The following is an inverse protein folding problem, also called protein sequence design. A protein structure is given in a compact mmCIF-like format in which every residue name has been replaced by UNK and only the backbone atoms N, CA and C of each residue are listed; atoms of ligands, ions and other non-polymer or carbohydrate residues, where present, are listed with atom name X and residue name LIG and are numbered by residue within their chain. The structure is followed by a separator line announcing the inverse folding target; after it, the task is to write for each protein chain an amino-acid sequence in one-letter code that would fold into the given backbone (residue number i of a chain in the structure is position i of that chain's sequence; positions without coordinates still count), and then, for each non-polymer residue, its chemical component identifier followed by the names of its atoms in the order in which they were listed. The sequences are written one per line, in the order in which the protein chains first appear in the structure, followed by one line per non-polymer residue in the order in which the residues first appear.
data_IF_789264608998
#
_entry.id   IF_789264608998
#
_cell.length_a   1.000
_cell.length_b   1.000
_cell.length_c   1.000
_cell.angle_alpha   90.00
_cell.angle_beta   90.00
_cell.angle_gamma   90.00
#
_symmetry.space_group_name_H-M   'P 1'
#
loop_
_entity.id
_entity.type
_entity.pdbx_description
1 polymer ?
#
# COMPACT_ATOMS: atom_id res chain seq x y z
N UNK A 1 -2.33 3.25 -13.86
CA UNK A 1 -2.94 1.94 -13.83
C UNK A 1 -2.10 1.00 -13.13
N UNK A 2 -2.78 -0.16 -12.50
CA UNK A 2 -1.95 -1.10 -11.50
C UNK A 2 -2.32 -2.55 -12.20
N UNK A 3 -1.50 -3.13 -12.82
CA UNK A 3 -2.15 -4.18 -13.23
C UNK A 3 -1.55 -5.90 -12.81
N UNK A 4 -1.60 -6.99 -12.94
CA UNK A 4 -1.37 -8.20 -12.19
C UNK A 4 -1.30 -8.91 -13.47
N UNK A 5 0.07 -10.24 -13.42
CA UNK A 5 -0.16 -10.62 -14.65
C UNK A 5 0.28 -12.13 -13.97
N UNK A 6 -0.57 -13.17 -14.03
CA UNK A 6 -0.35 -14.60 -13.39
C UNK A 6 0.16 -14.97 -12.16
N UNK A 7 0.23 -13.81 -11.30
CA UNK A 7 0.01 -13.96 -9.98
C UNK A 7 -0.07 -14.84 -9.30
N UNK A 8 1.20 -16.18 -8.52
CA UNK A 8 1.27 -17.46 -7.64
C UNK A 8 1.53 -16.53 -6.40
N UNK A 9 0.93 -17.34 -5.26
CA UNK A 9 1.72 -17.31 -4.01
C UNK A 9 1.36 -18.70 -3.05
N UNK A 10 1.83 -19.07 -2.78
CA UNK A 10 2.46 -20.04 -1.58
C UNK A 10 2.29 -19.67 -0.51
N UNK A 11 2.29 -20.35 0.65
CA UNK A 11 2.49 -20.40 2.13
C UNK A 11 3.20 -22.24 2.84
N UNK A 12 4.23 -22.07 2.64
CA UNK A 12 4.43 -23.54 2.51
C UNK A 12 3.33 -24.50 1.62
N UNK A 13 2.51 -25.26 2.31
CA UNK A 13 1.91 -26.36 1.05
C UNK A 13 0.35 -25.56 0.34
N UNK A 14 0.02 -24.41 0.83
CA UNK A 14 -0.74 -23.77 0.77
C UNK A 14 -0.94 -22.64 -0.35
N UNK A 15 -1.24 -23.34 -1.52
CA UNK A 15 -1.46 -22.25 -2.18
C UNK A 15 -2.67 -21.14 -2.33
N UNK A 16 -2.11 -19.91 -2.08
CA UNK A 16 -3.11 -19.03 -1.67
C UNK A 16 -3.62 -18.07 -2.82
N UNK A 17 -2.78 -17.85 -4.08
CA UNK A 17 -3.25 -17.29 -5.07
C UNK A 17 -3.05 -18.01 -5.82
N UNK A 18 -3.66 -18.42 -7.43
CA UNK A 18 -3.71 -19.24 -8.28
C UNK A 18 -4.10 -18.77 -9.58
N UNK A 19 -3.09 -18.42 -10.15
CA UNK A 19 -2.91 -17.61 -11.44
C UNK A 19 -3.50 -16.20 -11.62
N UNK A 20 -3.75 -15.42 -10.52
CA UNK A 20 -4.44 -14.31 -10.70
C UNK A 20 -4.04 -12.77 -11.66
N UNK A 21 -4.83 -12.38 -12.26
CA UNK A 21 -4.20 -12.11 -13.79
C UNK A 21 -5.75 -10.71 -13.74
N UNK A 22 -5.66 -9.72 -13.84
CA UNK A 22 -6.35 -8.51 -13.79
C UNK A 22 -5.75 -7.21 -13.87
N UNK A 23 -6.83 -6.15 -14.33
CA UNK A 23 -6.22 -4.64 -14.27
C UNK A 23 -7.12 -3.79 -13.26
N UNK A 24 -6.94 -2.91 -12.51
CA UNK A 24 -7.27 -1.74 -11.53
C UNK A 24 -7.71 -0.83 -12.45
N UNK A 25 -8.88 -0.49 -12.32
CA UNK A 25 -9.42 0.50 -13.70
C UNK A 25 -9.01 2.01 -12.44
N UNK A 26 -8.46 2.71 -13.36
CA UNK A 26 -7.78 4.43 -12.92
C UNK A 26 -9.05 5.13 -12.60
N UNK A 27 -9.31 5.93 -11.58
CA UNK A 27 -10.47 6.75 -11.55
C UNK A 27 -11.39 6.21 -10.93
N UNK A 28 -11.74 5.05 -10.82
CA UNK A 28 -12.12 4.01 -10.25
C UNK A 28 -12.65 3.26 -8.59
N UNK A 29 -13.22 3.34 -8.20
CA UNK A 29 -13.36 2.18 -6.78
C UNK A 29 -13.35 0.67 -7.69
N UNK A 30 -11.75 -0.03 -7.41
CA UNK A 30 -11.82 -1.45 -7.62
C UNK A 30 -12.57 -2.20 -6.32
N UNK A 31 -13.39 -3.16 -6.31
CA UNK A 31 -13.93 -4.02 -5.60
C UNK A 31 -13.08 -5.66 -5.18
N UNK A 32 -12.12 -5.81 -4.47
CA UNK A 32 -11.88 -7.21 -4.12
C UNK A 32 -12.57 -8.51 -3.54
N UNK A 33 -13.61 -8.77 -3.86
CA UNK A 33 -14.57 -9.71 -3.16
C UNK A 33 -14.08 -11.42 -3.11
N UNK A 34 -14.56 -12.03 -2.02
CA UNK A 34 -13.96 -13.17 -1.79
C UNK A 34 -14.16 -13.61 -0.22
N UNK A 35 -14.31 -15.28 0.06
CA UNK A 35 -14.45 -15.48 1.46
C UNK A 35 -13.38 -15.17 2.60
N UNK A 36 -13.76 -15.08 3.63
CA UNK A 36 -12.44 -15.17 4.87
C UNK A 36 -11.00 -15.99 4.22
N UNK A 37 -10.22 -15.40 4.12
CA UNK A 37 -8.76 -16.34 4.05
C UNK A 37 -8.29 -17.04 2.27
N UNK A 38 -9.51 -16.53 1.48
CA UNK A 38 -9.32 -16.50 -0.10
C UNK A 38 -8.37 -15.39 -0.51
N UNK A 39 -7.00 -14.88 0.39
CA UNK A 39 -6.07 -14.46 -0.36
C UNK A 39 -6.74 -12.82 -0.75
N UNK A 40 -7.36 -11.91 -0.48
CA UNK A 40 -7.27 -10.78 -0.54
C UNK A 40 -6.55 -9.95 -0.05
N UNK A 41 -6.26 -10.33 1.38
CA UNK A 41 -5.52 -9.15 1.82
C UNK A 41 -3.86 -9.88 1.52
N UNK A 42 -3.51 -10.99 0.92
CA UNK A 42 -2.58 -11.51 0.54
C UNK A 42 -2.14 -10.64 -0.60
N UNK A 43 -2.73 -10.62 -1.70
CA UNK A 43 -2.90 -10.01 -3.12
C UNK A 43 -2.69 -8.53 -2.67
N UNK A 44 -3.25 -7.59 -1.70
CA UNK A 44 -3.10 -6.24 -1.44
C UNK A 44 -1.55 -6.22 -0.97
N UNK A 45 -1.23 -6.83 -0.07
CA UNK A 45 0.36 -6.49 0.04
C UNK A 45 1.55 -7.43 -0.56
N UNK A 46 1.01 -7.77 -1.61
CA UNK A 46 1.62 -8.74 -2.49
C UNK A 46 1.84 -7.42 -3.88
N UNK A 47 1.01 -6.15 -4.17
CA UNK A 47 0.30 -5.07 -5.10
C UNK A 47 1.04 -4.28 -4.43
N UNK A 48 1.57 -3.86 -2.81
CA UNK A 48 2.52 -2.45 -2.57
C UNK A 48 3.88 -3.09 -1.60
N UNK A 49 4.04 -4.77 -2.84
CA UNK A 49 5.50 -5.35 -2.17
C UNK A 49 5.61 -5.50 -0.99
N UNK A 50 4.91 -5.85 0.51
CA UNK A 50 5.33 -6.21 1.62
C UNK A 50 5.15 -7.66 1.56
N UNK A 51 4.60 -8.48 0.55
CA UNK A 51 5.16 -9.61 0.16
C UNK A 51 5.44 -9.87 -1.09
N UNK A 52 6.85 -10.87 -1.50
CA UNK A 52 6.70 -11.05 -2.72
C UNK A 52 5.72 -12.25 -2.94
N UNK A 53 5.67 -12.33 -4.89
CA UNK A 53 4.65 -13.09 -5.09
C UNK A 53 6.13 -14.13 -5.62
N UNK A 54 5.60 -15.67 -6.00
CA UNK A 54 6.26 -16.93 -6.14
C UNK A 54 6.18 -16.77 -7.98
N UNK A 55 5.27 -16.54 -8.28
CA UNK A 55 4.82 -16.27 -9.98
C UNK A 55 4.44 -14.97 -10.00
N UNK A 56 4.87 -14.38 -11.78
CA UNK A 56 3.61 -13.72 -12.41
C UNK A 56 4.56 -12.48 -12.17
N UNK A 57 3.52 -11.13 -12.49
CA UNK A 57 4.27 -9.82 -11.98
C UNK A 57 3.33 -8.73 -12.02
N UNK A 58 3.76 -7.59 -10.75
CA UNK A 58 2.72 -6.84 -10.84
C UNK A 58 3.29 -5.49 -11.77
N UNK A 59 2.29 -4.45 -12.49
CA UNK A 59 2.91 -3.29 -13.01
C UNK A 59 2.58 -1.94 -12.49
N UNK A 60 2.22 -1.31 -12.47
CA UNK A 60 2.64 0.28 -12.22
C UNK A 60 2.91 0.78 -13.18
N UNK A 61 1.57 1.51 -14.20
CA UNK A 61 1.72 2.03 -15.39
C UNK A 61 2.82 2.11 -16.55
N UNK A 62 2.95 0.19 -16.70
CA UNK A 62 3.16 -0.12 -17.39
C UNK A 62 5.04 -0.92 -16.83
N UNK A 63 5.07 -0.57 -15.38
CA UNK A 63 6.27 -0.57 -15.34
C UNK A 63 6.27 -1.67 -14.16
N UNK A 64 7.16 -2.75 -14.41
CA UNK A 64 7.20 -3.93 -13.90
C UNK A 64 7.85 -4.03 -11.97
N UNK A 65 6.93 -3.99 -11.34
CA UNK A 65 7.57 -3.56 -9.76
C UNK A 65 8.73 -4.66 -9.33
N UNK A 66 8.53 -5.73 -9.96
CA UNK A 66 9.36 -6.93 -9.53
C UNK A 66 10.75 -6.73 -10.22
N UNK A 67 11.00 -6.05 -11.29
CA UNK A 67 11.84 -5.70 -11.76
C UNK A 67 12.58 -3.89 -11.27
N UNK A 68 11.99 -3.28 -10.74
CA UNK A 68 12.50 -2.18 -9.75
C UNK A 68 13.64 -1.99 -8.93
N UNK A 69 14.24 -1.63 -9.00
CA UNK A 69 15.43 -1.51 -7.69
C UNK A 69 15.14 -1.04 -6.65
N UNK A 70 15.28 -1.30 -5.60
CA UNK A 70 14.64 -1.23 -3.86
C UNK A 70 14.19 0.52 -3.94
N UNK A 71 15.05 1.46 -4.36
CA UNK A 71 15.15 2.82 -4.20
C UNK A 71 13.83 3.27 -5.16
N UNK A 72 13.93 2.59 -6.49
CA UNK A 72 11.88 2.92 -7.02
C UNK A 72 10.85 2.56 -5.98
N UNK A 73 10.94 1.38 -5.97
CA UNK A 73 9.90 0.75 -5.36
C UNK A 73 9.50 1.21 -3.66
N UNK A 74 10.45 1.94 -3.16
CA UNK A 74 10.25 3.20 -1.76
C UNK A 74 9.47 4.00 -2.44
N UNK A 75 10.08 4.82 -3.45
CA UNK A 75 9.59 6.24 -3.93
C UNK A 75 8.20 5.55 -4.21
N UNK A 76 7.70 4.62 -4.76
CA UNK A 76 6.39 4.20 -5.84
C UNK A 76 5.51 4.04 -4.68
N UNK A 77 6.08 3.29 -3.23
CA UNK A 77 5.15 2.93 -1.65
C UNK A 77 5.25 4.68 -1.13
N UNK A 78 5.39 5.59 -1.16
CA UNK A 78 5.26 6.87 -0.91
C UNK A 78 4.06 7.55 -1.76
N UNK A 79 3.49 6.96 -3.05
CA UNK A 79 2.51 7.59 -3.19
C UNK A 79 1.66 6.67 -3.01
N UNK A 80 1.45 5.40 -2.32
CA UNK A 80 0.41 4.65 -2.14
C UNK A 80 0.16 4.88 -0.48
N UNK A 81 -1.56 5.49 -0.38
CA UNK A 81 -1.84 5.20 1.08
C UNK A 81 -2.27 3.85 1.33
N UNK A 82 -2.11 3.53 2.19
CA UNK A 82 -2.84 2.04 2.67
C UNK A 82 -3.53 2.71 4.32
N UNK A 83 -4.41 1.32 4.07
CA UNK A 83 -5.38 1.47 5.58
C UNK A 83 -5.11 -0.11 5.84
N UNK A 84 -4.31 -0.50 7.41
CA UNK A 84 -4.40 -1.64 7.50
C UNK A 84 -5.63 -1.97 8.69
N UNK A 85 -5.96 -3.18 8.23
CA UNK A 85 -7.06 -3.84 9.23
C UNK A 85 -7.21 -3.46 11.32
N UNK A 86 -5.76 -3.37 11.61
CA UNK A 86 -5.20 -2.96 12.83
C UNK A 86 -4.79 -1.86 13.24
N UNK A 87 -5.21 -1.12 11.85
CA UNK A 87 -5.06 0.45 12.01
C UNK A 87 -3.23 1.28 11.46
N UNK A 88 -2.50 -0.03 12.12
CA UNK A 88 -0.76 0.56 12.62
C UNK A 88 -0.37 1.68 13.22
N UNK A 89 -0.91 2.37 13.58
CA UNK A 89 -0.77 3.43 14.35
C UNK A 89 0.57 3.39 15.82
N UNK A 90 1.19 3.92 16.31
CA UNK A 90 2.55 3.63 17.21
C UNK A 90 1.45 4.36 18.50
N UNK A 91 0.93 3.30 19.33
CA UNK A 91 -0.09 3.32 20.48
C UNK A 91 0.76 4.54 21.75
N UNK A 92 2.13 4.50 21.40
CA UNK A 92 2.95 5.62 22.52
C UNK A 92 3.16 6.87 21.82
N UNK A 93 2.61 7.36 20.88
CA UNK A 93 2.72 8.25 20.18
C UNK A 93 1.10 9.29 19.98
N UNK A 94 1.36 10.43 20.34
CA UNK A 94 0.12 11.27 20.00
C UNK A 94 -0.90 11.21 18.81
N UNK A 95 -2.13 11.45 17.92
CA UNK A 95 -2.30 11.62 17.09
C UNK A 95 -1.73 12.81 15.87
N UNK A 96 -1.19 13.96 16.48
CA UNK A 96 -0.84 14.76 15.58
C UNK A 96 0.78 13.74 15.29
N UNK A 97 1.55 13.42 16.21
CA UNK A 97 2.61 12.40 16.15
C UNK A 97 2.85 11.29 14.89
N UNK A 98 1.82 10.54 15.06
CA UNK A 98 1.26 9.53 14.46
C UNK A 98 1.29 10.25 12.48
N UNK A 99 0.32 11.21 12.23
CA UNK A 99 0.51 11.91 11.01
C UNK A 99 1.86 12.40 10.60
N UNK A 100 2.51 13.19 11.62
CA UNK A 100 3.63 13.45 11.68
C UNK A 100 4.62 12.83 11.34
N UNK A 101 4.75 11.43 11.28
CA UNK A 101 5.80 10.41 11.85
C UNK A 101 6.09 10.14 9.49
N UNK A 102 5.46 9.99 9.04
CA UNK A 102 5.93 9.98 8.07
C UNK A 102 6.31 10.98 6.85
N UNK A 103 5.94 12.49 7.22
CA UNK A 103 6.55 13.60 7.34
C UNK A 103 7.91 13.89 7.68
N UNK A 104 8.09 13.79 8.33
CA UNK A 104 9.34 13.53 9.19
C UNK A 104 10.18 12.49 8.37
N UNK A 105 9.89 11.55 8.17
CA UNK A 105 10.69 10.66 7.44
C UNK A 105 10.94 10.43 5.96
N UNK A 106 10.23 11.07 5.45
CA UNK A 106 10.27 11.24 3.98
C UNK A 106 10.16 12.49 3.54
N UNK A 107 10.44 13.61 3.73
CA UNK A 107 10.19 15.39 3.45
C UNK A 107 11.04 15.90 4.07
N UNK A 108 11.80 16.96 3.54
CA UNK A 108 12.51 18.00 4.49
C UNK A 108 11.60 19.28 4.62
N UNK A 109 10.54 19.13 4.96
CA UNK A 109 9.49 20.08 4.95
C UNK A 109 9.88 20.61 6.42
N UNK A 110 9.74 22.37 7.07
CA UNK A 110 9.67 22.70 8.29
C UNK A 110 8.80 22.11 8.99
N UNK A 111 8.78 22.71 10.19
CA UNK A 111 7.84 22.03 10.95
C UNK A 111 6.35 22.63 11.50
N UNK A 112 6.81 23.61 10.90
CA UNK A 112 5.13 24.40 10.71
C UNK A 112 4.54 23.94 9.06
N UNK A 113 5.31 23.39 7.87
CA UNK A 113 4.48 22.91 6.71
C UNK A 113 4.24 21.73 7.02
N UNK A 114 4.88 21.04 8.44
CA UNK A 114 3.99 19.77 9.13
C UNK A 114 3.00 19.48 9.48
N UNK A 115 2.87 20.61 10.61
CA UNK A 115 1.92 21.30 11.44
C UNK A 115 0.84 21.25 10.50
N UNK A 116 0.84 22.21 9.50
CA UNK A 116 -0.11 22.51 8.29
C UNK A 116 -0.66 21.26 7.80
N UNK A 117 0.33 20.33 7.50
CA UNK A 117 -0.33 18.99 6.87
C UNK A 117 -0.93 18.42 7.73
N UNK A 118 -0.84 18.63 8.94
CA UNK A 118 -1.24 17.52 10.04
C UNK A 118 -2.82 17.93 10.17
N UNK A 119 -2.90 19.46 10.52
CA UNK A 119 -3.90 19.64 10.63
C UNK A 119 -5.03 19.78 9.55
N UNK A 120 -4.39 19.86 8.26
CA UNK A 120 -5.22 19.47 6.88
C UNK A 120 -5.55 18.24 7.01
N UNK A 121 -4.74 17.48 7.56
CA UNK A 121 -5.30 15.74 7.72
C UNK A 121 -6.12 15.45 8.71
N UNK A 122 -6.36 16.13 9.72
CA UNK A 122 -7.66 15.74 10.64
C UNK A 122 -8.58 16.79 10.61
N UNK A 123 -8.67 17.59 9.86
CA UNK A 123 -9.85 18.26 9.09
C UNK A 123 -10.47 17.47 7.84
N UNK A 124 -10.22 16.73 6.97
CA UNK A 124 -10.11 16.03 5.73
C UNK A 124 -11.18 15.06 6.28
N UNK A 125 -11.14 14.43 7.50
CA UNK A 125 -11.74 13.41 8.52
C UNK A 125 -12.64 13.77 9.84
N UNK A 126 -13.00 15.01 9.59
CA UNK A 126 -13.69 15.50 11.02
C UNK A 126 -13.14 15.23 12.64
N UNK A 127 -12.11 15.61 12.25
CA UNK A 127 -11.11 15.61 13.84
C UNK A 127 -10.27 16.71 14.01
N UNK A 128 -10.75 17.36 14.60
CA UNK A 128 -9.87 18.77 14.73
C UNK A 128 -9.60 18.60 16.53
#
# INVERSE_FOLDING_TARGET
MIEIKNIEKHFGDNHILKDMSFSFQQGKTNLIIGESGSGKTTLLKILIGLYSNDSGSVYFDGHNFNQMSKKEQRTLRQEIGMLFQGGALYDYMTVEENIMFPLTMFTDNTTEEKLERVNFCLQRVNLE
#
